data_IF_788457563474
#
_entry.id   IF_788457563474
#
_cell.length_a   1.000
_cell.length_b   1.000
_cell.length_c   1.000
_cell.angle_alpha   90.00
_cell.angle_beta   90.00
_cell.angle_gamma   90.00
#
_symmetry.space_group_name_H-M   'P 1'
#
loop_
_entity.id
_entity.type
_entity.pdbx_description
1 polymer ?
#
# COMPACT_ATOMS: atom_id res chain seq x y z
N UNK A 1 19.68 12.79 10.71
CA UNK A 1 20.57 12.59 9.45
C UNK A 1 19.68 11.88 8.49
N UNK A 2 19.80 12.40 7.18
CA UNK A 2 18.79 11.96 5.92
C UNK A 2 19.50 10.75 5.58
N UNK A 3 19.27 9.63 5.24
CA UNK A 3 19.92 8.82 4.75
C UNK A 3 20.41 9.08 3.06
N UNK A 4 21.29 8.39 2.41
CA UNK A 4 22.11 9.31 1.24
C UNK A 4 21.16 8.88 0.00
N UNK A 5 19.94 8.02 0.55
CA UNK A 5 19.09 8.38 -0.78
C UNK A 5 17.81 9.04 -0.62
N UNK A 6 17.35 9.24 0.90
CA UNK A 6 16.33 10.88 0.80
C UNK A 6 17.20 11.92 0.32
N UNK A 7 18.81 12.23 1.15
CA UNK A 7 19.60 13.25 0.25
C UNK A 7 19.70 13.30 -0.95
N UNK A 8 19.53 12.66 -1.99
CA UNK A 8 19.68 12.81 -3.70
C UNK A 8 17.95 13.11 -4.13
N UNK A 9 16.73 12.26 -3.60
CA UNK A 9 15.77 13.42 -3.75
C UNK A 9 15.74 14.39 -3.51
N UNK A 10 16.13 14.91 -2.24
CA UNK A 10 15.99 15.97 -2.41
C UNK A 10 16.58 17.02 -2.85
N UNK A 11 17.56 16.61 -3.52
CA UNK A 11 18.67 17.62 -4.25
C UNK A 11 17.59 17.59 -5.62
N UNK A 12 17.47 16.39 -6.35
CA UNK A 12 16.39 16.22 -7.56
C UNK A 12 15.28 17.60 -7.43
N UNK A 13 14.38 17.44 -6.19
CA UNK A 13 13.74 17.99 -6.68
C UNK A 13 13.54 19.82 -6.31
N UNK A 14 15.10 19.92 -5.48
CA UNK A 14 15.68 21.42 -5.07
C UNK A 14 16.37 21.92 -6.61
N UNK A 15 16.73 21.23 -7.67
CA UNK A 15 17.14 21.41 -9.46
C UNK A 15 16.54 21.79 -9.99
N UNK A 16 15.15 20.41 -10.00
CA UNK A 16 14.17 21.14 -10.52
C UNK A 16 13.03 22.67 -10.30
N UNK A 17 13.20 22.86 -8.91
CA UNK A 17 12.67 24.10 -8.43
C UNK A 17 13.25 25.19 -8.65
N UNK A 18 15.09 25.12 -8.99
CA UNK A 18 15.81 26.20 -9.64
C UNK A 18 15.57 26.48 -10.97
N UNK A 19 15.73 24.79 -11.79
CA UNK A 19 15.37 25.36 -13.01
C UNK A 19 13.72 26.09 -13.42
N UNK A 20 13.26 26.05 -12.39
CA UNK A 20 11.65 26.55 -12.99
C UNK A 20 11.68 27.98 -12.85
N UNK A 21 12.59 28.29 -11.46
CA UNK A 21 12.72 30.10 -11.04
C UNK A 21 13.46 30.43 -12.20
N UNK A 22 14.36 29.61 -13.71
CA UNK A 22 14.83 30.26 -13.90
C UNK A 22 14.59 30.84 -15.56
N UNK A 23 13.15 30.62 -15.76
CA UNK A 23 12.31 31.50 -16.46
C UNK A 23 12.43 30.46 -18.09
N UNK A 24 11.89 29.76 -17.96
CA UNK A 24 12.02 28.64 -19.50
C UNK A 24 10.43 28.24 -19.10
N UNK A 25 9.13 28.66 -20.40
CA UNK A 25 7.70 28.02 -20.78
C UNK A 25 7.38 26.91 -19.10
N UNK A 26 6.84 27.70 -18.19
CA UNK A 26 5.92 27.14 -17.43
C UNK A 26 5.15 26.05 -17.58
N UNK A 27 4.60 25.98 -18.45
CA UNK A 27 3.49 24.87 -19.01
C UNK A 27 3.99 23.82 -19.04
N UNK A 28 5.66 23.75 -19.94
CA UNK A 28 5.80 22.51 -19.77
C UNK A 28 6.51 21.87 -18.55
N UNK A 29 7.19 22.92 -18.06
CA UNK A 29 7.81 22.01 -16.66
C UNK A 29 6.69 22.02 -15.74
N UNK A 30 5.13 22.19 -15.85
CA UNK A 30 4.22 21.56 -14.84
C UNK A 30 3.74 20.58 -15.48
N UNK A 31 3.98 20.31 -16.88
CA UNK A 31 3.41 18.30 -17.07
C UNK A 31 4.63 17.86 -17.18
N UNK A 32 5.94 18.09 -17.37
CA UNK A 32 6.94 17.10 -16.86
C UNK A 32 6.78 16.74 -14.99
N UNK A 33 6.77 17.86 -14.57
CA UNK A 33 6.77 17.43 -12.97
C UNK A 33 5.58 16.28 -12.69
N UNK A 34 4.39 16.63 -13.34
CA UNK A 34 3.02 16.04 -13.17
C UNK A 34 3.78 14.38 -13.51
N UNK A 35 4.09 14.10 -14.76
CA UNK A 35 4.78 12.67 -15.25
C UNK A 35 5.71 12.20 -14.27
N UNK A 36 6.69 12.90 -13.59
CA UNK A 36 7.60 12.63 -12.73
C UNK A 36 7.05 12.11 -11.52
N UNK A 37 5.94 13.01 -10.84
CA UNK A 37 5.06 12.84 -9.66
C UNK A 37 4.50 11.45 -9.88
N UNK A 38 3.80 11.41 -11.08
CA UNK A 38 2.99 10.06 -11.34
C UNK A 38 4.18 8.66 -11.36
N UNK A 39 5.01 8.82 -12.09
CA UNK A 39 6.15 7.55 -12.06
C UNK A 39 6.68 7.43 -10.39
N UNK A 40 7.26 8.33 -9.70
CA UNK A 40 7.64 8.28 -8.39
C UNK A 40 6.11 7.86 -7.63
N UNK A 41 5.21 7.99 -7.89
CA UNK A 41 3.87 7.65 -6.99
C UNK A 41 4.13 6.12 -7.23
N UNK A 42 3.59 5.86 -8.67
CA UNK A 42 4.19 4.40 -8.99
C UNK A 42 4.99 3.52 -8.06
N UNK A 43 6.27 4.15 -8.19
CA UNK A 43 7.84 3.54 -7.84
C UNK A 43 7.37 3.27 -5.85
N UNK A 44 6.90 4.40 -5.56
CA UNK A 44 6.64 5.26 -4.03
C UNK A 44 5.66 5.05 -3.74
N UNK A 45 4.59 3.95 -3.87
CA UNK A 45 3.36 4.11 -3.30
C UNK A 45 2.92 4.78 -1.62
N UNK A 46 2.33 5.60 -1.51
CA UNK A 46 2.26 6.25 0.23
C UNK A 46 1.38 4.86 1.08
N UNK A 47 1.93 4.83 2.23
CA UNK A 47 1.19 3.87 2.72
C UNK A 47 0.37 3.92 3.03
N UNK A 48 -0.85 4.72 3.02
CA UNK A 48 -2.22 4.33 2.58
C UNK A 48 -2.88 3.95 1.35
N UNK A 49 -2.18 3.97 -0.16
CA UNK A 49 -2.05 3.53 -0.97
C UNK A 49 -1.70 2.01 -0.94
N UNK A 50 -0.91 1.17 -0.56
CA UNK A 50 -0.52 0.32 -0.01
C UNK A 50 -1.53 -0.43 1.11
N UNK A 51 -2.01 -0.08 2.25
CA UNK A 51 -3.37 -0.21 2.89
C UNK A 51 -4.49 -0.89 1.93
N UNK A 52 -4.75 0.37 0.67
CA UNK A 52 -6.17 0.20 0.35
C UNK A 52 -5.44 -1.07 -0.88
N UNK A 53 -4.73 -1.12 -1.81
CA UNK A 53 -4.09 -2.23 -2.38
C UNK A 53 -4.28 -3.44 -1.78
N UNK A 54 -3.76 -3.64 -0.27
CA UNK A 54 -3.88 -5.25 0.48
C UNK A 54 -5.54 -5.19 0.95
N UNK A 55 -6.32 -3.96 1.14
CA UNK A 55 -7.70 -3.83 1.79
C UNK A 55 -8.14 -4.41 0.46
N UNK A 56 -8.01 -3.86 -0.76
CA UNK A 56 -9.08 -4.37 -2.13
C UNK A 56 -8.45 -6.13 -2.44
N UNK A 57 -7.28 -6.36 -2.24
CA UNK A 57 -7.39 -7.56 -2.84
C UNK A 57 -8.15 -8.42 -1.41
N UNK A 58 -7.98 -8.14 -0.15
CA UNK A 58 -9.01 -9.03 0.94
C UNK A 58 -9.74 -9.17 0.65
N UNK A 59 -10.82 -7.90 0.25
CA UNK A 59 -12.06 -8.41 -0.38
C UNK A 59 -12.92 -8.58 -1.71
N UNK A 60 -11.12 -9.37 -2.45
CA UNK A 60 -11.70 -9.68 -3.26
C UNK A 60 -11.43 -11.90 -3.22
N UNK A 61 -10.69 -11.70 -2.16
CA UNK A 61 -10.15 -13.42 -2.39
C UNK A 61 -10.86 -14.00 -0.63
N UNK A 62 -11.54 -13.07 -0.43
CA UNK A 62 -12.06 -13.05 1.22
C UNK A 62 -13.62 -13.10 1.72
N UNK A 63 -14.37 -14.01 2.18
CA UNK A 63 -15.65 -13.27 2.93
C UNK A 63 -15.62 -13.78 3.92
N UNK A 64 -16.63 -13.65 4.97
CA UNK A 64 -17.32 -13.54 6.03
C UNK A 64 -18.40 -13.42 6.05
N UNK A 65 -18.87 -14.05 7.18
CA UNK A 65 -20.71 -14.36 7.27
C UNK A 65 -21.62 -13.01 7.33
N UNK A 66 -20.59 -12.30 7.86
CA UNK A 66 -21.21 -10.53 7.76
C UNK A 66 -21.16 -9.42 6.70
N UNK A 67 -21.60 -8.78 6.38
CA UNK A 67 -21.24 -7.78 5.49
C UNK A 67 -19.52 -7.07 5.94
N UNK A 68 -18.82 -7.11 4.85
CA UNK A 68 -17.66 -5.75 4.87
C UNK A 68 -17.96 -5.00 4.91
N UNK A 69 -17.84 -4.00 6.15
CA UNK A 69 -17.75 -2.83 6.43
C UNK A 69 -16.97 -1.90 6.85
N UNK A 70 -15.69 -2.41 7.58
CA UNK A 70 -14.24 -2.22 8.05
C UNK A 70 -13.02 -2.91 7.40
N UNK A 71 -12.16 -2.88 7.12
CA UNK A 71 -10.72 -3.76 6.92
C UNK A 71 -9.65 -2.50 7.58
N UNK A 72 -9.40 -3.51 8.73
CA UNK A 72 -8.01 -2.63 9.29
C UNK A 72 -6.31 -3.80 9.10
N UNK A 73 -5.71 -3.05 8.51
CA UNK A 73 -4.36 -3.52 8.09
C UNK A 73 -3.38 -3.11 8.31
N UNK A 74 -2.59 -4.16 9.80
CA UNK A 74 -1.20 -3.31 9.74
C UNK A 74 -0.56 -3.17 8.59
N UNK A 75 0.81 -2.76 9.59
CA UNK A 75 2.04 -2.80 9.28
C UNK A 75 3.13 -3.66 8.67
N UNK A 76 3.28 -3.53 7.24
CA UNK A 76 4.08 -4.35 6.62
C UNK A 76 5.44 -5.14 7.33
N UNK A 77 5.18 -5.99 7.91
CA UNK A 77 6.07 -6.51 8.30
C UNK A 77 7.50 -7.02 7.64
N UNK A 78 8.60 -6.92 7.62
CA UNK A 78 10.13 -7.16 6.80
C UNK A 78 10.58 -8.70 7.79
N UNK A 79 11.01 -9.85 7.13
CA UNK A 79 11.76 -10.92 8.07
C UNK A 79 12.65 -11.23 7.35
N UNK A 80 13.78 -11.37 7.85
CA UNK A 80 15.27 -11.42 7.76
C UNK A 80 16.31 -10.36 7.12
N UNK A 81 17.25 -10.77 7.01
CA UNK A 81 18.46 -9.71 6.60
C UNK A 81 17.85 -8.86 5.64
N UNK A 82 17.62 -7.50 5.28
CA UNK A 82 17.03 -6.59 4.58
C UNK A 82 16.36 -7.34 3.68
N UNK A 83 15.26 -7.80 4.14
CA UNK A 83 13.71 -8.41 4.05
C UNK A 83 14.27 -9.69 2.90
N UNK A 84 15.32 -10.51 2.73
CA UNK A 84 15.39 -11.61 2.28
C UNK A 84 14.39 -13.24 2.84
N UNK A 85 13.55 -12.56 4.25
CA UNK A 85 12.84 -13.49 4.23
C UNK A 85 11.53 -13.43 3.83
N UNK A 86 11.11 -12.52 3.24
CA UNK A 86 10.02 -12.15 2.45
C UNK A 86 9.47 -10.40 3.64
N UNK A 87 8.14 -10.41 3.34
CA UNK A 87 7.25 -9.28 3.96
C UNK A 87 5.67 -9.58 3.86
N UNK A 88 5.32 -9.53 5.50
CA UNK A 88 4.03 -9.96 5.70
C UNK A 88 3.14 -8.66 6.01
N UNK A 89 2.09 -8.86 5.89
CA UNK A 89 0.95 -7.89 6.40
C UNK A 89 -0.33 -8.75 7.03
N UNK A 90 -0.96 -8.50 8.42
CA UNK A 90 -1.97 -8.68 9.01
C UNK A 90 -2.94 -7.90 8.85
N UNK A 91 -4.51 -8.53 8.67
CA UNK A 91 -5.75 -7.53 8.55
C UNK A 91 -6.75 -8.32 9.62
N UNK A 92 -7.09 -7.50 10.09
CA UNK A 92 -8.37 -7.66 10.77
C UNK A 92 -10.06 -7.19 10.17
N UNK A 93 -11.00 -8.05 9.53
CA UNK A 93 -12.22 -7.35 9.09
C UNK A 93 -13.32 -7.05 10.11
N UNK A 94 -13.78 -5.91 10.23
CA UNK A 94 -14.90 -5.60 10.77
C UNK A 94 -14.97 -5.66 12.27
N UNK A 95 -13.25 -5.60 12.68
CA UNK A 95 -12.54 -5.45 14.49
C UNK A 95 -12.96 -6.67 15.12
N UNK A 96 -13.22 -8.18 14.19
CA UNK A 96 -13.71 -8.92 14.70
C UNK A 96 -12.59 -10.32 14.53
N UNK A 97 -11.91 -10.07 16.02
CA UNK A 97 -10.62 -11.24 16.03
C UNK A 97 -10.72 -12.89 15.43
N UNK A 98 -12.40 -13.41 14.66
CA UNK A 98 -12.57 -14.58 14.22
C UNK A 98 -11.80 -14.13 12.70
N UNK A 99 -11.99 -12.83 12.32
CA UNK A 99 -11.92 -12.39 10.89
C UNK A 99 -10.66 -12.39 10.50
N UNK A 100 -9.52 -12.38 11.36
CA UNK A 100 -8.38 -11.98 11.27
C UNK A 100 -7.50 -13.05 10.27
N UNK A 101 -6.79 -12.64 9.01
CA UNK A 101 -6.04 -12.78 8.20
C UNK A 101 -4.60 -12.70 8.43
N UNK A 102 -3.83 -13.35 8.69
CA UNK A 102 -2.62 -12.96 9.22
C UNK A 102 -1.89 -13.59 8.05
N UNK A 103 -0.43 -13.03 7.89
CA UNK A 103 0.65 -13.52 7.32
C UNK A 103 0.59 -13.09 5.87
N UNK A 104 -0.14 -12.38 5.23
CA UNK A 104 -0.63 -12.24 3.90
C UNK A 104 1.11 -12.12 3.17
N UNK A 105 1.66 -12.80 2.55
CA UNK A 105 2.97 -12.96 1.67
C UNK A 105 2.57 -11.17 0.67
N UNK A 106 2.94 -10.05 0.92
CA UNK A 106 3.06 -8.94 -0.02
C UNK A 106 4.33 -8.26 -0.21
N UNK A 107 4.77 -7.50 -1.60
CA UNK A 107 5.89 -6.59 -2.02
C UNK A 107 6.15 -5.65 -1.42
N UNK A 108 7.29 -4.94 -1.36
CA UNK A 108 7.54 -3.65 -0.68
C UNK A 108 6.29 -2.14 -1.14
N UNK A 109 5.77 -2.78 -2.35
CA UNK A 109 5.05 -1.83 -2.60
C UNK A 109 3.44 -1.97 -2.27
N UNK A 110 3.70 -3.00 -1.29
CA UNK A 110 2.15 -3.80 -1.21
C UNK A 110 1.18 -4.54 -1.94
N UNK A 111 2.11 -5.04 -2.90
CA UNK A 111 1.62 -5.88 -4.11
C UNK A 111 1.23 -7.77 -3.22
N UNK A 112 -0.65 -7.88 -2.74
CA UNK A 112 0.02 -9.17 -2.27
C UNK A 112 -0.11 -9.99 -3.28
N UNK A 113 0.73 -11.27 -2.63
CA UNK A 113 1.51 -12.47 -3.01
C UNK A 113 0.80 -14.19 -2.58
N UNK A 114 -0.09 -14.01 -1.62
CA UNK A 114 -1.80 -14.46 -1.86
C UNK A 114 -1.04 -15.65 -0.83
N UNK A 115 -0.42 -15.72 -0.17
CA UNK A 115 -0.46 -16.50 1.18
C UNK A 115 -0.30 -16.08 2.16
N UNK A 116 -1.56 -16.56 3.11
CA UNK A 116 -2.17 -16.14 4.21
C UNK A 116 -2.34 -17.47 4.78
N UNK A 117 -2.70 -16.95 6.94
CA UNK A 117 -3.45 -17.98 7.48
C UNK A 117 -4.65 -17.12 7.57
N UNK A 118 -5.47 -18.09 8.21
CA UNK A 118 -6.77 -17.03 8.45
C UNK A 118 -7.98 -17.45 9.31
N UNK A 119 -8.57 -17.00 10.19
CA UNK A 119 -9.61 -17.85 11.00
C UNK A 119 -10.61 -18.33 10.53
N UNK A 120 -11.25 -19.23 10.99
CA UNK A 120 -12.24 -20.73 11.04
C UNK A 120 -13.46 -20.03 10.08
N UNK A 121 -13.73 -18.51 10.66
CA UNK A 121 -15.10 -17.63 10.12
C UNK A 121 -14.78 -16.96 8.77
N UNK A 122 -13.51 -17.30 7.75
CA UNK A 122 -12.74 -16.61 7.09
C UNK A 122 -12.99 -17.64 5.95
N UNK A 123 -13.74 -17.65 4.71
CA UNK A 123 -13.80 -18.11 3.29
C UNK A 123 -12.95 -17.92 2.70
N UNK A 124 -12.44 -18.01 2.08
CA UNK A 124 -11.25 -18.15 0.75
C UNK A 124 -12.51 -18.42 -0.41
N UNK A 125 -12.20 -16.99 -1.22
CA UNK A 125 -12.94 -16.98 -2.73
C UNK A 125 -11.63 -16.45 -3.31
N UNK A 126 -13.09 -15.98 -4.97
CA UNK A 126 -12.34 -15.35 -6.15
C UNK A 126 -13.10 -14.91 -6.90
N UNK A 127 -13.53 -13.71 -6.43
CA UNK A 127 -14.33 -12.49 -7.16
C UNK A 127 -13.10 -11.10 -7.29
N UNK A 128 -12.61 -11.11 -8.75
CA UNK A 128 -12.31 -9.98 -8.70
C UNK A 128 -13.21 -8.27 -8.96
N UNK A 129 -14.42 -8.62 -8.86
CA UNK A 129 -15.65 -7.85 -9.44
C UNK A 129 -15.64 -7.22 -8.05
N UNK A 130 -15.51 -7.02 -6.72
CA UNK A 130 -15.54 -6.31 -5.48
C UNK A 130 -14.59 -5.72 -5.10
N UNK A 131 -15.05 -4.24 -4.68
CA UNK A 131 -14.46 -3.13 -4.65
C UNK A 131 -14.79 -3.02 -2.78
N UNK A 132 -14.08 -1.31 -3.06
CA UNK A 132 -14.16 -1.23 -1.64
C UNK A 132 -15.05 0.18 -1.29
N UNK A 133 -16.10 0.10 -1.98
CA UNK A 133 -17.42 0.90 -2.05
C UNK A 133 -17.92 0.54 -0.62
N UNK A 134 -18.45 1.65 0.00
CA UNK A 134 -18.84 1.86 1.20
C UNK A 134 -17.63 0.95 2.59
N UNK A 135 -16.80 0.76 2.20
CA UNK A 135 -15.88 -0.25 3.27
C UNK A 135 -14.99 0.93 3.53
N UNK A 136 -14.59 0.99 5.23
CA UNK A 136 -14.05 1.78 5.76
C UNK A 136 -12.65 1.17 5.75
N UNK A 137 -11.06 1.42 5.42
CA UNK A 137 -9.37 0.92 5.59
C UNK A 137 -8.98 2.25 6.43
N UNK A 138 -8.16 1.55 7.10
CA UNK A 138 -8.02 2.30 8.36
C UNK A 138 -6.51 1.15 9.03
N UNK A 139 -5.73 1.65 9.78
CA UNK A 139 -4.37 1.33 10.16
C UNK A 139 -5.33 0.82 11.17
N UNK A 140 -4.02 -0.75 11.27
CA UNK A 140 -4.22 -1.45 12.65
C UNK A 140 -2.68 -1.59 13.21
N UNK A 141 -2.23 -0.70 14.16
CA UNK A 141 -1.54 -0.86 15.35
C UNK A 141 -1.53 -2.64 15.84
N UNK A 142 -0.85 -3.26 15.45
CA UNK A 142 -0.82 -4.83 15.90
C UNK A 142 -0.14 -4.37 17.12
#
# INVERSE_FOLDING_TARGET
MLSKKKMRIVLVVIAIVMIALIGGNRMSIIKEVGQIRESIAQKFPSEEEKRRRIALWVVQHYDVPEPIKEIRVSKIKSYGLLGTGGRAVSVIINDNEKYIIDGISVERDGTPRGIAIYGDDVTSISNSKKTLEGIKVEFWEE
#
